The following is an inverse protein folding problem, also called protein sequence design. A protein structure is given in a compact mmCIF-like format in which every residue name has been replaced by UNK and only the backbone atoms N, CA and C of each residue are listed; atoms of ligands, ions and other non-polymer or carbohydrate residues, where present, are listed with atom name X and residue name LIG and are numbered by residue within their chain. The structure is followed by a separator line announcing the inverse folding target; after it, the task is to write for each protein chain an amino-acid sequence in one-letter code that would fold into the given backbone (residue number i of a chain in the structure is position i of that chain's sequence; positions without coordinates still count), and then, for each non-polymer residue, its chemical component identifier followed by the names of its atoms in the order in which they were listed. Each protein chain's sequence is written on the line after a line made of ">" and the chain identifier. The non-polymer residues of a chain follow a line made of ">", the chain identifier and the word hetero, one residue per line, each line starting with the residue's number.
data_IF_116794200406
#
_entry.id   IF_116794200406
#
_cell.length_a   1.000
_cell.length_b   1.000
_cell.length_c   1.000
_cell.angle_alpha   90.00
_cell.angle_beta   90.00
_cell.angle_gamma   90.00
#
_symmetry.space_group_name_H-M   'P 1'
#
loop_
_entity.id
_entity.type
_entity.pdbx_description
1 polymer ?
#
# COMPACT_ATOMS: atom_id res chain seq x y z
N UNK A 1 8.83 -0.56 8.72
CA UNK A 1 8.83 -1.59 6.63
C UNK A 1 9.84 -0.61 6.21
N UNK A 2 10.61 -1.51 5.36
CA UNK A 2 11.70 -0.94 3.76
C UNK A 2 10.72 -1.58 3.01
N UNK A 3 10.19 -0.33 1.63
CA UNK A 3 9.92 -1.16 0.52
C UNK A 3 10.83 -1.49 -0.59
N UNK A 4 11.42 -2.66 -1.26
CA UNK A 4 12.36 -2.68 -1.87
C UNK A 4 12.07 -2.96 -3.28
N UNK A 5 11.02 -3.15 -3.91
CA UNK A 5 10.34 -3.65 -5.04
C UNK A 5 8.67 -3.56 -5.18
N UNK A 6 8.76 -2.89 -6.43
CA UNK A 6 7.08 -2.60 -7.17
C UNK A 6 7.26 -3.04 -8.36
N UNK A 7 6.40 -4.33 -8.80
CA UNK A 7 5.84 -4.28 -10.00
C UNK A 7 4.37 -4.01 -10.02
N UNK A 8 3.89 -3.17 -11.40
CA UNK A 8 2.11 -3.45 -11.30
C UNK A 8 1.96 -3.15 -12.70
N UNK A 9 0.91 -3.58 -13.51
CA UNK A 9 0.52 -3.77 -14.82
C UNK A 9 -1.10 -3.87 -14.51
N UNK A 10 -2.02 -2.79 -15.42
CA UNK A 10 -3.07 -2.82 -15.62
C UNK A 10 -4.17 -2.21 -14.16
N UNK A 11 -3.43 -1.84 -13.29
CA UNK A 11 -3.56 -1.17 -12.08
C UNK A 11 -3.65 0.55 -12.10
N UNK A 12 -5.26 0.85 -12.17
CA UNK A 12 -5.31 2.18 -12.12
C UNK A 12 -4.94 3.20 -13.65
N UNK A 13 -4.11 4.34 -13.74
CA UNK A 13 -3.70 4.34 -14.74
C UNK A 13 -2.35 3.59 -15.62
N UNK A 14 -1.95 2.36 -14.61
CA UNK A 14 -0.82 1.93 -15.12
C UNK A 14 -1.42 0.61 -16.32
N UNK A 15 -1.50 0.89 -17.68
CA UNK A 15 -1.97 -0.07 -18.12
C UNK A 15 -0.75 -1.00 -18.73
N UNK A 16 0.44 -0.12 -19.00
CA UNK A 16 1.32 -1.19 -19.05
C UNK A 16 2.24 -1.71 -17.84
N UNK A 17 3.04 -2.87 -18.27
CA UNK A 17 3.56 -2.86 -16.77
C UNK A 17 4.64 -1.68 -16.50
N UNK A 18 5.03 -1.66 -15.28
CA UNK A 18 6.10 -0.69 -14.56
C UNK A 18 6.37 -1.72 -13.47
N UNK A 19 8.23 -1.38 -13.40
CA UNK A 19 8.97 -2.06 -12.44
C UNK A 19 9.61 -0.54 -11.47
N UNK A 20 9.11 -0.80 -10.34
CA UNK A 20 9.90 0.41 -9.10
C UNK A 20 10.92 -0.35 -8.46
N UNK A 21 12.26 -0.11 -8.38
CA UNK A 21 13.47 -0.64 -7.07
C UNK A 21 13.21 0.52 -6.65
N UNK A 22 12.90 0.13 -5.24
CA UNK A 22 13.18 1.46 -3.87
C UNK A 22 14.25 0.55 -3.34
N UNK A 23 15.25 -0.44 -3.80
CA UNK A 23 16.26 -1.00 -3.02
C UNK A 23 17.71 0.10 -2.68
N UNK A 24 17.85 0.59 -3.90
CA UNK A 24 18.95 1.84 -3.89
C UNK A 24 18.49 3.27 -3.28
N UNK A 25 17.08 3.56 -3.27
CA UNK A 25 16.72 4.25 -2.86
C UNK A 25 16.55 4.55 -1.18
N UNK A 26 17.08 5.70 -0.71
CA UNK A 26 16.69 6.25 0.62
C UNK A 26 15.87 7.35 0.80
N UNK A 27 15.94 8.58 -0.31
CA UNK A 27 15.19 9.04 0.09
C UNK A 27 14.77 9.56 -1.03
N UNK A 28 13.16 9.94 -1.79
CA UNK A 28 13.24 10.01 -3.53
C UNK A 28 11.85 10.92 -3.08
N UNK A 29 11.83 11.38 -4.79
CA UNK A 29 10.58 12.31 -5.32
C UNK A 29 9.95 11.82 -6.00
N UNK A 30 8.95 11.48 -6.06
CA UNK A 30 7.78 11.05 -7.48
C UNK A 30 7.00 12.46 -7.84
N UNK A 31 7.68 12.66 -9.00
CA UNK A 31 7.61 14.13 -9.49
C UNK A 31 6.35 13.91 -10.87
N UNK A 32 5.54 14.40 -11.60
CA UNK A 32 4.62 14.67 -12.45
C UNK A 32 3.46 14.99 -12.55
N UNK A 33 2.73 14.77 -13.65
CA UNK A 33 1.55 16.40 -13.75
C UNK A 33 0.26 15.74 -12.39
N UNK A 34 -0.70 16.44 -12.86
CA UNK A 34 -1.76 15.99 -11.77
C UNK A 34 -2.55 15.08 -12.75
N UNK A 35 -3.22 13.76 -11.98
CA UNK A 35 -3.93 12.63 -12.78
C UNK A 35 -2.69 11.73 -13.05
N UNK A 36 -1.26 11.99 -12.79
CA UNK A 36 -0.02 10.64 -13.89
C UNK A 36 -0.18 9.50 -12.94
N UNK A 37 -1.18 9.40 -12.06
CA UNK A 37 -0.86 8.23 -10.98
C UNK A 37 0.04 8.08 -9.76
N UNK A 38 0.62 8.85 -9.68
CA UNK A 38 1.71 9.74 -8.43
C UNK A 38 0.65 8.80 -7.14
N UNK A 39 -0.20 9.00 -6.33
CA UNK A 39 -1.20 8.62 -5.66
C UNK A 39 -1.29 6.95 -6.13
N UNK A 40 -1.43 6.34 -7.32
CA UNK A 40 -1.37 5.11 -7.45
C UNK A 40 -0.67 4.40 -7.50
N UNK A 41 0.36 4.64 -7.39
CA UNK A 41 1.94 3.78 -6.73
C UNK A 41 1.50 3.74 -5.65
N UNK A 42 1.28 5.02 -4.72
CA UNK A 42 1.16 4.36 -3.35
C UNK A 42 0.26 4.02 -3.02
N UNK A 43 -1.00 3.86 -3.61
CA UNK A 43 -2.25 2.84 -3.47
C UNK A 43 -1.69 1.17 -3.64
N UNK A 44 -1.25 1.45 -4.79
CA UNK A 44 -1.03 0.07 -5.09
C UNK A 44 -0.36 -0.68 -4.45
N UNK A 45 0.63 -0.33 -3.20
CA UNK A 45 1.57 -0.48 -2.30
C UNK A 45 0.76 -1.05 -1.03
N UNK A 46 -0.32 -0.64 -0.92
CA UNK A 46 -1.33 -0.40 0.37
C UNK A 46 -2.21 -1.93 -0.08
N UNK A 47 -2.58 -1.63 -1.26
CA UNK A 47 -3.94 -2.99 -1.99
C UNK A 47 -2.49 -4.30 -2.03
N UNK A 48 -1.47 -4.00 -2.55
CA UNK A 48 -0.53 -5.31 -2.47
C UNK A 48 -0.03 -5.97 -1.23
N UNK A 49 -0.45 -4.93 0.17
CA UNK A 49 -0.37 -5.34 1.68
C UNK A 49 -1.54 -6.15 1.61
N UNK A 50 -2.55 -5.12 1.99
CA UNK A 50 -3.98 -5.50 2.99
C UNK A 50 -5.20 -6.26 1.50
N UNK A 51 -5.03 -5.85 0.72
CA UNK A 51 -5.76 -6.34 -0.38
C UNK A 51 -7.22 -5.15 -0.53
N UNK A 52 -7.10 -4.49 0.37
CA UNK A 52 -8.38 -3.43 0.07
C UNK A 52 -8.10 -2.31 -0.52
N UNK A 53 -8.75 -1.76 -1.20
CA UNK A 53 -9.03 -0.25 -1.58
C UNK A 53 -9.01 0.44 -0.80
N UNK A 54 -8.49 2.02 -1.39
CA UNK A 54 -8.17 2.94 0.07
C UNK A 54 -8.99 3.93 0.04
N UNK A 55 -10.00 3.95 -0.72
CA UNK A 55 -11.84 4.39 -0.99
C UNK A 55 -12.68 3.40 -1.11
N UNK A 56 -14.08 3.92 -0.81
CA UNK A 56 -14.95 2.96 -1.32
C UNK A 56 -15.46 2.60 -2.24
N UNK A 57 -14.54 1.55 -3.19
CA UNK A 57 -13.94 1.02 -3.97
C UNK A 57 -14.61 -0.11 -4.49
N UNK A 58 -14.62 -0.85 -5.27
CA UNK A 58 -14.82 -2.08 -5.64
C UNK A 58 -13.50 -2.57 -6.08
N UNK A 59 -12.84 -3.51 -6.01
CA UNK A 59 -11.56 -4.22 -6.59
C UNK A 59 -11.85 -3.97 -7.86
N UNK A 60 -12.95 -4.28 -8.79
CA UNK A 60 -12.89 -3.99 -10.35
C UNK A 60 -12.35 -2.70 -10.56
N UNK A 61 -12.74 -1.61 -10.12
CA UNK A 61 -12.70 -0.32 -10.22
C UNK A 61 -11.14 0.13 -9.95
N UNK A 62 -10.18 -1.24 -9.54
CA UNK A 62 -9.09 -0.44 -9.56
C UNK A 62 -8.30 -1.19 -10.86
N UNK A 63 -9.19 -1.83 -11.60
CA UNK A 63 -8.74 -2.32 -13.15
C UNK A 63 -8.34 -1.59 -13.89
N UNK A 64 -7.63 -1.32 -14.82
CA UNK A 64 -7.39 0.20 -15.67
C UNK A 64 -8.82 -0.52 -17.24
N UNK A 65 -9.20 0.19 -17.66
CA UNK A 65 -10.21 0.53 -18.23
C UNK A 65 -9.92 -0.54 -19.47
N UNK A 66 -9.02 -0.50 -20.02
CA UNK A 66 -8.02 -1.14 -21.19
C UNK A 66 -7.32 -2.12 -20.80
N UNK A 67 -7.63 -2.60 -19.92
CA UNK A 67 -7.00 -3.92 -19.24
C UNK A 67 -7.93 -5.45 -18.69
N UNK A 68 -7.39 -5.71 -19.13
CA UNK A 68 -8.46 -7.39 -18.60
C UNK A 68 -8.02 -7.75 -17.05
N UNK A 69 -7.92 -7.09 -16.22
CA UNK A 69 -7.28 -7.44 -14.81
C UNK A 69 -6.09 -6.58 -14.11
N UNK A 70 -5.30 -6.55 -13.36
CA UNK A 70 -4.31 -6.07 -12.79
C UNK A 70 -3.89 -7.14 -12.04
N UNK A 71 -2.11 -6.54 -12.09
CA UNK A 71 -0.95 -7.20 -11.43
C UNK A 71 -0.15 -6.89 -10.62
N UNK A 72 -0.45 -6.74 -9.49
CA UNK A 72 0.84 -6.03 -8.20
C UNK A 72 1.89 -7.64 -7.95
N UNK A 73 3.00 -6.68 -7.56
CA UNK A 73 3.62 -7.62 -6.81
C UNK A 73 4.98 -6.91 -6.31
N UNK A 74 4.87 -6.59 -5.00
CA UNK A 74 5.30 -6.25 -3.59
C UNK A 74 6.23 -6.87 -2.99
N UNK A 75 7.72 -5.89 -3.16
CA UNK A 75 8.51 -6.74 -2.22
C UNK A 75 9.21 -5.68 -1.09
N UNK A 76 9.25 -6.07 0.06
CA UNK A 76 9.56 -4.87 1.06
C UNK A 76 10.25 -5.68 2.27
N UNK A 77 10.79 -5.32 3.10
CA UNK A 77 11.68 -5.59 4.29
C UNK A 77 11.27 -5.26 5.67
N UNK A 78 10.78 -6.05 6.74
CA UNK A 78 10.77 -5.65 8.11
C UNK A 78 11.64 -6.75 9.04
N UNK A 79 12.22 -5.83 9.90
CA UNK A 79 13.23 -6.57 11.00
C UNK A 79 14.29 -7.53 10.10
N UNK A 80 14.94 -7.57 9.25
CA UNK A 80 15.97 -8.48 8.31
C UNK A 80 15.24 -9.84 7.53
N UNK A 81 14.02 -9.52 7.62
CA UNK A 81 13.21 -10.58 6.69
C UNK A 81 12.85 -9.94 5.31
N UNK A 82 13.07 -10.48 4.40
CA UNK A 82 11.79 -10.33 2.91
C UNK A 82 11.00 -10.52 2.86
N UNK A 83 9.77 -9.83 2.55
CA UNK A 83 8.54 -10.30 2.53
C UNK A 83 8.04 -10.07 0.60
N UNK A 84 7.45 -10.69 0.09
CA UNK A 84 6.88 -10.41 -1.22
C UNK A 84 5.62 -11.05 -1.15
N UNK A 85 4.77 -9.93 -1.37
CA UNK A 85 3.08 -10.11 -1.68
C UNK A 85 2.84 -9.97 -2.99
N UNK A 86 2.31 -11.04 -3.80
CA UNK A 86 2.01 -10.62 -5.20
C UNK A 86 0.46 -11.07 -5.83
N UNK A 87 -0.59 -9.57 -6.13
CA UNK A 87 -1.98 -10.28 -6.07
C UNK A 87 -2.46 -10.08 -7.66
N UNK A 88 -3.15 -11.16 -7.94
CA UNK A 88 -3.64 -11.24 -9.55
C UNK A 88 -5.01 -10.85 -9.37
N UNK A 89 -5.50 -10.11 -10.52
CA UNK A 89 -7.35 -10.34 -10.64
C UNK A 89 -7.23 -9.90 -12.00
N UNK A 90 -8.76 -10.51 -12.65
CA UNK A 90 -9.35 -10.47 -13.60
C UNK A 90 -10.73 -10.05 -13.52
N UNK A 91 -10.72 -8.91 -14.52
CA UNK A 91 -12.10 -8.28 -14.63
C UNK A 91 -13.25 -9.12 -14.52
N UNK A 92 -14.35 -8.91 -13.82
CA UNK A 92 -15.82 -10.20 -13.62
C UNK A 92 -15.74 -11.28 -12.57
N UNK A 93 -14.03 -11.61 -12.31
CA UNK A 93 -13.70 -12.25 -11.58
C UNK A 93 -12.98 -12.35 -10.28
N UNK A 94 -12.76 -13.04 -9.60
CA UNK A 94 -11.78 -12.98 -7.98
C UNK A 94 -10.40 -13.08 -8.21
N UNK A 95 -9.64 -12.25 -7.38
CA UNK A 95 -8.71 -12.25 -6.71
C UNK A 95 -7.73 -13.33 -6.15
N UNK A 96 -6.71 -13.28 -6.97
CA UNK A 96 -5.67 -14.09 -6.08
C UNK A 96 -4.26 -13.51 -5.48
N UNK A 97 -3.97 -14.07 -4.46
CA UNK A 97 -2.76 -13.38 -3.90
C UNK A 97 -1.69 -14.91 -3.37
N UNK A 98 -0.18 -14.17 -3.72
CA UNK A 98 0.62 -15.26 -3.49
C UNK A 98 1.68 -14.21 -2.05
N UNK A 99 1.83 -15.37 -1.18
CA UNK A 99 2.61 -14.95 0.23
C UNK A 99 4.20 -15.09 0.51
N UNK A 100 5.22 -14.90 0.45
CA UNK A 100 6.21 -15.22 0.48
C UNK A 100 7.36 -14.72 1.60
N UNK A 101 8.12 -15.49 2.17
CA UNK A 101 9.35 -15.16 3.19
C UNK A 101 10.07 -15.70 2.85
N UNK A 102 11.26 -14.78 2.32
CA UNK A 102 12.67 -14.95 2.52
C UNK A 102 12.75 -15.82 1.09
N UNK A 103 12.13 -15.15 -0.05
CA UNK A 103 11.69 -16.10 -1.38
C UNK A 103 10.79 -17.39 -1.31
N UNK A 104 10.63 -18.17 -0.13
CA UNK A 104 9.76 -18.96 0.10
C UNK A 104 8.47 -18.79 0.19
N UNK A 105 7.37 -19.30 -0.80
CA UNK A 105 5.98 -19.68 -0.91
C UNK A 105 5.55 -20.00 0.50
N UNK A 106 4.82 -19.03 1.28
CA UNK A 106 3.58 -19.54 1.79
C UNK A 106 2.40 -20.19 1.79
N UNK A 107 1.88 -21.08 2.34
CA UNK A 107 0.81 -21.58 2.18
C UNK A 107 -0.37 -20.83 2.74
N UNK A 108 -0.80 -19.74 2.57
CA UNK A 108 -1.26 -18.82 3.80
C UNK A 108 -2.69 -18.44 2.39
N UNK A 109 -3.90 -18.52 2.75
CA UNK A 109 -5.11 -18.42 2.07
C UNK A 109 -5.14 -16.83 1.99
N UNK A 110 -5.64 -16.39 0.41
CA UNK A 110 -6.45 -14.99 0.76
C UNK A 110 -5.92 -14.08 1.79
N UNK A 111 -7.56 -14.29 2.40
CA UNK A 111 -8.00 -13.99 3.69
C UNK A 111 -7.38 -14.01 5.09
N UNK A 112 -6.28 -14.64 4.73
CA UNK A 112 -5.25 -14.86 5.68
C UNK A 112 -4.27 -14.00 5.89
N UNK A 113 -3.51 -13.59 4.59
CA UNK A 113 -2.54 -12.92 4.25
C UNK A 113 -2.51 -11.79 4.93
N UNK A 114 -4.30 -10.93 5.03
CA UNK A 114 -4.40 -9.40 5.35
C UNK A 114 -4.08 -9.96 6.96
N UNK A 115 -4.22 -10.24 7.80
CA UNK A 115 -4.20 -10.92 8.91
C UNK A 115 -2.66 -10.81 9.19
N UNK A 116 -1.87 -11.76 8.28
CA UNK A 116 -0.74 -11.63 8.66
C UNK A 116 0.46 -10.50 8.73
N UNK A 117 0.06 -9.60 7.81
CA UNK A 117 0.43 -8.52 7.13
C UNK A 117 0.00 -7.44 8.64
N UNK A 118 -1.14 -7.62 8.89
CA UNK A 118 -1.15 -6.56 10.12
C UNK A 118 -0.59 -6.77 11.84
N UNK A 119 -0.22 -8.03 11.66
CA UNK A 119 0.62 -8.88 13.03
C UNK A 119 1.83 -8.22 13.00
N UNK A 120 2.45 -8.46 11.23
CA UNK A 120 3.66 -8.10 10.67
C UNK A 120 4.37 -6.88 10.97
N UNK A 121 3.30 -5.86 10.67
CA UNK A 121 3.53 -4.10 10.83
C UNK A 121 2.82 -3.67 12.20
N UNK A 122 2.26 -4.49 12.72
CA UNK A 122 1.65 -3.93 13.54
C UNK A 122 0.32 -2.47 13.58
N UNK A 123 -0.22 -2.51 12.29
CA UNK A 123 -1.49 -1.25 12.32
C UNK A 123 -2.26 -1.98 11.05
N UNK A 124 -3.28 -1.42 11.16
CA UNK A 124 -4.35 -2.03 9.98
C UNK A 124 -4.57 -0.82 8.66
N UNK A 125 -4.92 -1.20 7.47
CA UNK A 125 -5.00 -0.84 6.39
C UNK A 125 -5.09 0.71 6.20
N UNK A 126 -6.15 1.56 7.14
CA UNK A 126 -6.54 2.36 7.59
C UNK A 126 -5.19 3.18 8.40
N UNK A 127 -4.74 2.77 9.53
CA UNK A 127 -3.51 3.39 10.54
C UNK A 127 -2.29 3.31 9.41
N UNK A 128 -1.91 2.08 8.63
CA UNK A 128 -1.17 2.11 7.82
C UNK A 128 -1.27 3.32 6.66
N UNK A 129 -2.50 3.73 5.90
CA UNK A 129 -2.80 4.65 4.93
C UNK A 129 -2.28 5.82 5.36
N UNK A 130 -3.04 5.96 7.14
CA UNK A 130 -2.55 7.50 7.70
C UNK A 130 -0.88 7.70 7.97
N UNK A 131 0.00 6.63 8.32
CA UNK A 131 0.97 6.74 8.83
C UNK A 131 1.87 7.01 7.93
N UNK A 132 1.89 5.83 6.53
CA UNK A 132 2.92 6.22 5.54
C UNK A 132 2.19 6.88 4.28
N UNK A 133 1.01 7.79 4.08
CA UNK A 133 0.70 8.56 3.53
C UNK A 133 0.25 9.72 4.62
N UNK A 134 1.09 10.84 4.30
CA UNK A 134 0.63 11.91 4.84
C UNK A 134 0.26 12.76 3.78
N UNK A 135 -1.23 12.88 4.29
CA UNK A 135 -1.86 14.17 3.19
C UNK A 135 -1.19 15.31 3.06
N UNK A 136 -0.75 15.83 1.89
CA UNK A 136 -0.68 17.33 1.43
C UNK A 136 -1.79 18.09 2.42
N UNK A 137 -1.18 18.74 2.82
CA UNK A 137 -1.82 19.75 4.35
C UNK A 137 -1.87 19.12 5.48
N UNK A 138 -1.70 18.29 5.60
CA UNK A 138 -2.07 17.94 7.50
C UNK A 138 -0.45 18.01 8.20
N UNK A 139 0.48 18.12 7.61
CA UNK A 139 1.97 18.71 7.96
C UNK A 139 1.98 19.98 8.60
N UNK A 140 1.27 20.73 7.63
CA UNK A 140 1.35 22.54 8.28
C UNK A 140 0.26 22.45 9.90
N UNK A 141 -0.61 22.02 10.00
CA UNK A 141 -1.66 21.90 11.10
C UNK A 141 -0.58 21.06 12.31
N UNK A 142 0.12 19.81 11.69
CA UNK A 142 0.89 19.23 12.63
C UNK A 142 2.06 20.60 13.45
N UNK A 143 2.30 20.90 12.68
CA UNK A 143 4.22 21.37 12.45
C UNK A 143 3.37 23.51 13.65
N UNK A 144 2.33 23.66 13.53
CA UNK A 144 1.87 24.82 13.89
C UNK A 144 0.51 24.79 14.81
N UNK A 145 0.57 23.59 15.26
CA UNK A 145 -0.91 23.40 16.08
C UNK A 145 0.71 23.21 17.71
N UNK A 146 -0.50 23.58 18.66
CA UNK A 146 -0.60 23.55 20.21
C UNK A 146 0.13 22.68 20.35
N UNK A 147 1.16 22.05 21.74
CA UNK A 147 1.29 21.21 22.26
C UNK A 147 -0.43 20.34 22.47
N UNK A 148 -1.14 20.63 22.90
CA UNK A 148 -2.68 19.49 22.89
C UNK A 148 -3.47 19.39 21.83
N UNK A 149 -3.42 20.29 20.79
CA UNK A 149 -3.35 19.51 19.38
C UNK A 149 -2.81 18.89 18.45
N UNK A 150 -1.83 18.80 19.22
CA UNK A 150 -0.52 17.83 18.50
C UNK A 150 -0.72 16.85 18.88
N UNK A 151 -0.61 16.34 19.98
CA UNK A 151 -1.00 15.12 20.87
C UNK A 151 -2.85 14.33 20.76
N UNK A 152 -3.85 15.12 19.96
CA UNK A 152 -4.84 15.04 19.44
C UNK A 152 -4.79 14.57 18.04
N UNK A 153 -3.78 15.17 17.14
CA UNK A 153 -3.34 14.74 15.70
C UNK A 153 -2.31 13.68 16.00
N UNK A 154 -1.57 12.98 17.31
CA UNK A 154 -0.74 12.07 17.29
C UNK A 154 -2.07 10.62 17.94
N UNK A 155 -3.16 11.02 18.43
CA UNK A 155 -4.03 10.05 19.00
C UNK A 155 -4.36 9.94 17.43
N UNK A 156 -4.79 10.85 16.93
CA UNK A 156 -5.98 10.27 15.83
C UNK A 156 -5.34 9.97 14.91
N UNK A 157 -3.99 10.20 14.36
CA UNK A 157 -2.91 9.59 13.83
C UNK A 157 -2.36 8.08 13.72
N UNK A 158 -2.74 7.64 15.02
CA UNK A 158 -2.81 6.07 15.68
C UNK A 158 -4.18 5.69 15.97
N UNK A 159 -4.72 6.17 16.02
CA UNK A 159 -6.26 5.34 16.23
C UNK A 159 -6.23 5.34 17.69
N UNK A 160 -5.93 5.88 18.43
CA UNK A 160 -6.12 5.80 19.84
C UNK A 160 -6.89 5.95 20.77
N UNK A 161 -7.91 6.56 19.96
CA UNK A 161 -9.51 7.07 20.26
C UNK A 161 -10.13 5.98 21.29
N UNK A 162 -9.40 5.47 22.01
CA UNK A 162 -10.22 4.37 22.20
C UNK A 162 -9.29 3.94 24.36
N UNK A 163 -8.66 5.19 24.63
CA UNK A 163 -8.11 5.31 25.65
C UNK A 163 -8.17 6.56 26.05
#
# INVERSE_FOLDING_TARGET
>A
MRPLKLVLKGFKPFKNRQEIDFSKLNFFVIRGPTGSGKSSILEAMVFALFGEPTEKLNHDDLVNKNSGGFYLDFTFSVGGKVYRIERLRRLGKGGEARFYVNGVRRAIRSDAIKREIQTLLGVNAKQFKKIFFLPQGRYAEFFQSEPAQRRELIVSLLDLDIY
#
